data_IF_659157508141
#
_entry.id   IF_659157508141
#
_cell.length_a   1.000
_cell.length_b   1.000
_cell.length_c   1.000
_cell.angle_alpha   90.00
_cell.angle_beta   90.00
_cell.angle_gamma   90.00
#
_symmetry.space_group_name_H-M   'P 1'
#
loop_
_entity.id
_entity.type
_entity.pdbx_description
1 polymer ?
#
# COMPACT_ATOMS: atom_id res chain seq x y z
N UNK A 1 -24.70 -9.49 -33.28
CA UNK A 1 -25.33 -8.17 -32.59
C UNK A 1 -24.12 -7.62 -31.22
N UNK A 2 -23.80 -8.59 -30.84
CA UNK A 2 -22.33 -8.13 -29.50
C UNK A 2 -21.16 -7.47 -29.88
N UNK A 3 -21.03 -8.21 -31.53
CA UNK A 3 -19.74 -7.57 -31.91
C UNK A 3 -20.30 -6.06 -32.29
N UNK A 4 -21.11 -5.51 -33.30
CA UNK A 4 -21.78 -4.27 -33.56
C UNK A 4 -21.31 -2.71 -32.56
N UNK A 5 -21.88 -3.80 -31.10
CA UNK A 5 -22.49 -3.03 -29.92
C UNK A 5 -21.17 -2.50 -29.10
N UNK A 6 -19.85 -3.68 -29.29
CA UNK A 6 -18.62 -3.57 -28.83
C UNK A 6 -17.88 -2.50 -29.67
N UNK A 7 -17.72 -3.06 -30.88
CA UNK A 7 -17.33 -1.52 -31.65
C UNK A 7 -17.73 -0.26 -31.66
N UNK A 8 -19.34 -0.15 -31.15
CA UNK A 8 -19.74 1.04 -31.06
C UNK A 8 -18.89 1.81 -30.09
N UNK A 9 -19.19 1.03 -28.55
CA UNK A 9 -19.05 1.16 -27.39
C UNK A 9 -17.31 1.45 -27.16
N UNK A 10 -16.27 0.96 -27.72
CA UNK A 10 -14.78 1.00 -28.31
C UNK A 10 -14.44 2.39 -29.16
N UNK A 11 -15.43 2.59 -29.77
CA UNK A 11 -15.33 3.51 -30.68
C UNK A 11 -15.76 5.13 -29.71
N UNK A 12 -16.55 4.85 -28.97
CA UNK A 12 -16.91 6.03 -28.21
C UNK A 12 -15.83 6.28 -27.38
N UNK A 13 -15.39 5.40 -26.66
CA UNK A 13 -14.81 5.78 -25.43
C UNK A 13 -13.47 6.63 -26.33
N UNK A 14 -12.90 5.79 -27.55
CA UNK A 14 -11.78 6.29 -27.85
C UNK A 14 -11.97 8.08 -28.61
N UNK A 15 -13.38 8.40 -28.96
CA UNK A 15 -13.72 9.56 -29.34
C UNK A 15 -14.12 10.18 -28.65
N UNK A 16 -14.17 10.20 -27.80
CA UNK A 16 -14.67 11.03 -25.90
C UNK A 16 -13.52 11.58 -26.16
N UNK A 17 -13.47 13.21 -25.66
CA UNK A 17 -12.31 14.07 -25.38
C UNK A 17 -11.83 13.89 -24.26
N UNK A 18 -12.52 13.81 -23.21
CA UNK A 18 -11.79 13.40 -21.74
C UNK A 18 -11.66 11.78 -21.43
N UNK A 19 -12.28 11.02 -21.72
CA UNK A 19 -12.34 9.67 -21.34
C UNK A 19 -11.18 8.87 -21.33
N UNK A 20 -10.26 8.76 -22.41
CA UNK A 20 -8.87 8.03 -22.55
C UNK A 20 -7.74 9.11 -21.93
N UNK A 21 -8.43 10.03 -21.40
CA UNK A 21 -7.05 10.83 -20.42
C UNK A 21 -7.10 10.31 -19.01
N UNK A 22 -8.39 11.00 -19.23
CA UNK A 22 -9.00 10.06 -17.44
C UNK A 22 -8.64 8.34 -17.17
N UNK A 23 -8.73 7.76 -18.17
CA UNK A 23 -8.54 5.74 -18.08
C UNK A 23 -6.90 5.99 -18.28
N UNK A 24 -6.17 6.73 -18.97
CA UNK A 24 -5.06 6.45 -18.97
C UNK A 24 -3.75 7.06 -18.57
N UNK A 25 -3.75 8.74 -18.57
CA UNK A 25 -2.96 9.77 -18.07
C UNK A 25 -3.06 9.70 -16.92
N UNK A 26 -4.33 9.94 -15.78
CA UNK A 26 -4.21 10.25 -14.35
C UNK A 26 -3.81 8.90 -13.92
N UNK A 27 -4.17 7.72 -14.20
CA UNK A 27 -3.76 6.07 -13.70
C UNK A 27 -2.26 6.27 -13.72
N UNK A 28 -1.45 6.38 -14.94
CA UNK A 28 -0.20 6.72 -15.47
C UNK A 28 0.77 7.21 -13.99
N UNK A 29 0.44 8.98 -14.33
CA UNK A 29 0.94 9.90 -13.47
C UNK A 29 0.97 9.48 -11.68
N UNK A 30 -0.50 8.94 -11.88
CA UNK A 30 -0.81 8.64 -10.42
C UNK A 30 -0.28 7.50 -9.52
N UNK A 31 0.62 5.91 -10.52
CA UNK A 31 1.29 5.43 -10.29
C UNK A 31 2.62 5.60 -9.84
N UNK A 32 3.35 6.47 -10.93
CA UNK A 32 4.56 7.40 -10.82
C UNK A 32 4.53 8.33 -9.89
N UNK A 33 3.72 9.05 -9.72
CA UNK A 33 4.09 10.34 -8.51
C UNK A 33 3.70 10.05 -7.42
N UNK A 34 2.83 9.46 -7.15
CA UNK A 34 2.55 8.74 -5.43
C UNK A 34 3.59 8.38 -4.69
N UNK A 35 3.81 7.32 -5.12
CA UNK A 35 5.17 6.45 -4.43
C UNK A 35 6.35 7.43 -4.24
N UNK A 36 6.50 8.29 -5.26
CA UNK A 36 7.63 9.54 -4.78
C UNK A 36 7.35 10.55 -3.97
N UNK A 37 6.32 11.08 -4.08
CA UNK A 37 5.00 12.06 -3.02
C UNK A 37 5.18 11.58 -1.85
N UNK A 38 4.52 10.05 -1.78
CA UNK A 38 3.99 9.60 -0.48
C UNK A 38 4.98 8.76 0.11
N UNK A 39 6.40 9.47 0.21
CA UNK A 39 7.53 9.16 0.92
C UNK A 39 7.14 8.79 2.67
N UNK A 40 6.27 7.32 2.52
CA UNK A 40 6.36 7.39 4.25
C UNK A 40 7.31 6.61 4.75
N UNK A 41 8.26 6.52 4.23
CA UNK A 41 9.35 6.30 4.69
C UNK A 41 9.97 7.24 6.26
N UNK A 42 9.02 6.80 6.99
CA UNK A 42 9.51 7.68 8.70
C UNK A 42 10.75 7.76 8.47
N UNK A 43 11.46 8.49 8.11
CA UNK A 43 12.62 9.18 8.28
C UNK A 43 13.27 10.46 9.83
N UNK A 44 13.92 10.06 10.01
CA UNK A 44 14.30 10.95 11.76
C UNK A 44 13.10 10.60 12.75
N UNK A 45 12.76 9.62 12.86
CA UNK A 45 11.96 9.00 14.10
C UNK A 45 13.28 8.95 15.33
N UNK A 46 12.82 10.15 16.39
CA UNK A 46 13.73 10.53 17.49
C UNK A 46 13.83 9.04 18.17
N UNK A 47 15.37 8.97 18.78
CA UNK A 47 15.64 7.48 18.99
C UNK A 47 16.16 8.38 20.38
N UNK A 48 15.76 8.02 21.75
CA UNK A 48 16.79 7.88 22.65
C UNK A 48 17.18 6.40 23.07
N UNK A 49 18.59 6.88 23.87
CA UNK A 49 19.53 5.39 23.54
C UNK A 49 19.78 5.03 25.36
N UNK A 50 19.55 3.96 25.41
CA UNK A 50 20.00 3.40 27.28
C UNK A 50 20.95 2.61 26.86
N UNK A 51 22.10 3.01 27.10
CA UNK A 51 23.07 1.45 27.12
C UNK A 51 23.72 1.52 28.13
N UNK A 52 23.33 0.14 29.12
CA UNK A 52 24.03 -0.12 30.28
C UNK A 52 24.94 -0.96 30.04
N UNK A 53 25.54 -1.47 29.04
CA UNK A 53 26.51 -2.00 28.67
C UNK A 53 27.82 -1.99 28.31
N UNK A 54 27.77 -0.63 28.06
CA UNK A 54 29.03 0.24 27.25
C UNK A 54 29.95 -0.76 26.84
N UNK A 55 29.46 -1.78 26.34
CA UNK A 55 30.44 -2.96 25.28
C UNK A 55 30.58 -2.73 23.62
N UNK A 56 31.56 -3.43 23.33
CA UNK A 56 32.04 -2.96 21.76
C UNK A 56 30.95 -2.99 21.34
N UNK A 57 30.41 -4.72 21.43
CA UNK A 57 29.08 -5.14 20.91
C UNK A 57 27.83 -4.23 20.85
N UNK A 58 27.42 -3.56 22.42
CA UNK A 58 26.42 -2.42 22.16
C UNK A 58 26.47 -1.50 21.36
N UNK A 59 27.83 -0.88 21.39
CA UNK A 59 28.25 0.27 20.43
C UNK A 59 28.20 -0.04 19.25
N UNK A 60 28.37 -1.16 19.02
CA UNK A 60 28.22 -1.73 17.24
C UNK A 60 27.00 -1.89 16.82
N UNK A 61 25.80 -2.25 17.59
CA UNK A 61 24.74 -2.20 17.58
C UNK A 61 24.03 -0.95 17.28
N UNK A 62 24.19 -0.38 18.25
CA UNK A 62 23.77 1.48 18.31
C UNK A 62 24.55 1.94 16.75
N UNK A 63 25.43 1.76 16.28
CA UNK A 63 25.78 2.88 15.57
C UNK A 63 25.13 1.93 13.76
N UNK A 64 24.67 0.64 14.23
CA UNK A 64 23.69 0.11 12.79
C UNK A 64 22.64 0.72 12.91
N UNK A 65 22.15 0.89 14.03
CA UNK A 65 20.62 1.33 14.23
C UNK A 65 20.95 2.63 13.71
N UNK A 66 21.86 4.01 14.03
CA UNK A 66 22.06 5.01 13.98
C UNK A 66 22.64 5.34 12.31
N UNK A 67 23.08 4.17 11.61
CA UNK A 67 23.70 4.09 10.36
C UNK A 67 22.78 3.82 9.17
N UNK A 68 21.73 3.44 9.70
CA UNK A 68 20.15 3.08 8.85
C UNK A 68 19.30 4.13 8.73
N UNK A 69 19.76 5.24 8.77
CA UNK A 69 19.33 6.32 7.93
C UNK A 69 17.38 6.63 8.36
N UNK A 70 16.76 5.76 9.31
CA UNK A 70 15.61 6.05 9.61
C UNK A 70 15.54 6.72 11.49
N UNK A 71 16.90 6.55 11.84
CA UNK A 71 16.97 6.98 13.17
C UNK A 71 17.23 8.51 13.70
N UNK A 72 16.87 9.14 14.03
CA UNK A 72 18.12 10.58 14.62
C UNK A 72 18.00 10.23 15.98
N UNK A 73 19.33 10.17 16.45
CA UNK A 73 19.39 9.94 17.85
C UNK A 73 19.20 11.85 18.64
N UNK A 74 18.16 11.63 19.53
CA UNK A 74 18.09 12.72 20.30
C UNK A 74 18.46 13.39 21.85
N UNK A 75 18.50 11.74 22.43
CA UNK A 75 18.72 11.21 24.10
C UNK A 75 19.83 10.53 23.89
N UNK A 76 20.71 10.34 24.91
CA UNK A 76 21.35 9.29 25.35
C UNK A 76 21.67 9.35 26.47
N UNK A 77 20.64 8.74 27.35
CA UNK A 77 20.60 8.45 29.01
C UNK A 77 21.13 7.16 29.65
N UNK A 78 21.83 7.65 30.22
CA UNK A 78 22.63 6.58 31.32
C UNK A 78 21.46 5.51 32.23
N UNK A 79 19.77 5.87 32.26
CA UNK A 79 19.04 5.57 33.12
C UNK A 79 17.67 5.62 32.39
N UNK A 80 16.79 4.56 32.52
CA UNK A 80 15.64 4.72 31.56
C UNK A 80 14.41 5.61 31.73
N UNK A 81 14.81 6.40 33.38
CA UNK A 81 13.69 7.14 33.69
C UNK A 81 14.28 8.59 32.97
N UNK A 82 15.37 9.04 32.85
CA UNK A 82 15.35 9.66 32.18
C UNK A 82 15.15 9.83 30.44
N UNK A 83 15.44 9.01 30.08
CA UNK A 83 14.68 8.07 28.20
C UNK A 83 13.50 8.84 28.65
N UNK A 84 12.57 8.40 29.68
CA UNK A 84 11.51 7.98 29.78
C UNK A 84 11.13 9.49 29.89
N UNK A 85 11.52 10.62 30.59
CA UNK A 85 11.18 12.10 30.75
C UNK A 85 11.70 12.81 29.19
N UNK A 86 12.24 12.24 28.45
CA UNK A 86 12.56 12.77 26.77
C UNK A 86 11.13 12.19 25.89
N UNK A 87 10.71 10.74 26.22
CA UNK A 87 9.26 10.67 25.52
C UNK A 87 7.95 11.64 26.18
N UNK A 88 8.18 11.62 27.54
CA UNK A 88 6.78 12.33 27.77
C UNK A 88 7.27 13.69 27.56
N UNK A 89 8.35 14.10 27.14
CA UNK A 89 8.16 15.66 26.18
C UNK A 89 8.03 15.94 24.68
N UNK A 90 7.99 14.88 24.24
CA UNK A 90 7.86 14.59 23.15
C UNK A 90 8.99 14.61 22.33
N UNK A 91 10.34 14.75 22.77
CA UNK A 91 11.58 14.86 22.16
C UNK A 91 12.31 13.67 21.43
N UNK A 92 11.46 12.63 21.65
CA UNK A 92 11.84 10.90 21.44
C UNK A 92 10.71 10.43 21.50
N UNK A 93 10.85 9.62 19.64
CA UNK A 93 9.47 8.83 19.75
C UNK A 93 10.01 7.51 20.24
N UNK A 94 10.76 6.85 20.69
CA UNK A 94 11.35 5.66 21.05
C UNK A 94 12.13 5.40 21.85
N UNK A 95 12.71 4.52 22.77
CA UNK A 95 13.25 4.14 23.67
C UNK A 95 14.39 2.91 23.03
N UNK A 96 15.18 2.87 22.90
CA UNK A 96 16.12 1.29 23.14
C UNK A 96 16.66 1.33 24.29
N UNK A 97 16.65 0.51 24.65
CA UNK A 97 17.54 0.14 26.52
C UNK A 97 18.01 -1.06 26.07
N UNK A 98 19.60 -1.42 25.95
CA UNK A 98 20.73 -2.20 25.86
C UNK A 98 20.91 -2.30 27.62
N UNK A 99 20.41 -4.04 28.02
CA UNK A 99 20.95 -4.25 29.58
C UNK A 99 22.03 -4.54 29.69
N UNK A 100 22.66 -3.89 31.16
CA UNK A 100 24.13 -4.62 31.23
C UNK A 100 24.24 -6.33 31.00
N UNK A 101 25.72 -6.24 30.80
CA UNK A 101 25.94 -7.70 30.34
C UNK A 101 25.23 -8.15 29.25
N UNK A 102 24.90 -7.56 28.28
CA UNK A 102 24.72 -7.74 26.96
C UNK A 102 25.22 -8.33 25.60
N UNK A 103 26.56 -7.93 25.96
CA UNK A 103 28.08 -8.61 25.22
C UNK A 103 28.24 -10.12 25.87
N UNK A 104 28.23 -10.05 27.35
CA UNK A 104 28.38 -11.43 27.92
C UNK A 104 27.20 -12.50 27.61
N UNK A 105 26.03 -11.83 27.96
CA UNK A 105 25.23 -12.96 27.55
C UNK A 105 24.43 -13.33 26.19
N UNK A 106 25.15 -12.28 24.84
CA UNK A 106 25.29 -13.25 23.82
C UNK A 106 26.37 -13.91 23.78
N UNK A 107 27.42 -13.93 24.14
CA UNK A 107 29.13 -14.63 24.30
C UNK A 107 28.56 -16.01 24.57
N UNK A 108 27.87 -16.32 25.73
CA UNK A 108 27.61 -17.41 26.89
C UNK A 108 26.20 -18.05 26.10
N UNK A 109 25.19 -17.40 26.60
CA UNK A 109 24.13 -17.90 25.76
C UNK A 109 23.40 -18.28 24.58
N UNK A 110 23.87 -17.04 23.77
CA UNK A 110 24.11 -16.76 22.23
C UNK A 110 22.63 -15.64 22.45
N UNK A 111 21.99 -15.45 23.25
CA UNK A 111 21.27 -14.46 22.86
C UNK A 111 21.37 -13.61 24.45
N UNK A 112 20.66 -12.23 24.00
CA UNK A 112 20.38 -11.21 25.20
C UNK A 112 19.53 -10.30 24.66
N UNK A 113 18.48 -9.84 25.39
CA UNK A 113 17.20 -9.16 25.36
C UNK A 113 17.89 -7.77 25.09
N UNK A 114 16.68 -7.01 24.78
CA UNK A 114 17.02 -5.60 24.30
C UNK A 114 16.04 -4.90 24.26
N UNK A 115 15.11 -3.97 25.08
CA UNK A 115 14.17 -3.32 25.65
C UNK A 115 13.87 -2.05 24.53
N UNK A 116 12.13 -2.42 24.11
CA UNK A 116 12.35 -1.10 22.85
C UNK A 116 10.91 -0.96 23.42
N UNK A 117 10.67 0.89 23.58
CA UNK A 117 9.35 1.33 24.27
C UNK A 117 9.47 2.86 23.03
N UNK A 118 8.09 2.50 22.97
CA UNK A 118 7.57 3.42 21.75
C UNK A 118 6.52 4.48 22.43
N UNK A 119 6.37 5.35 21.76
CA UNK A 119 5.36 6.31 22.06
C UNK A 119 4.48 6.29 21.31
N UNK A 120 3.33 6.14 22.29
CA UNK A 120 2.13 5.40 22.18
C UNK A 120 0.95 6.21 21.70
N UNK A 121 0.94 7.92 22.02
CA UNK A 121 0.60 9.28 21.18
C UNK A 121 1.10 9.54 19.85
N UNK A 122 2.02 9.03 19.21
CA UNK A 122 2.00 8.74 17.95
C UNK A 122 2.28 7.21 17.34
N UNK A 123 1.15 6.59 17.13
CA UNK A 123 0.74 5.32 17.20
C UNK A 123 1.89 4.72 15.70
N UNK A 124 1.70 5.71 15.09
CA UNK A 124 2.67 5.52 13.58
C UNK A 124 4.02 5.30 13.64
N UNK A 125 5.00 6.60 14.21
CA UNK A 125 5.88 6.52 14.24
C UNK A 125 6.36 5.66 15.19
N UNK A 126 5.70 5.42 16.66
CA UNK A 126 5.78 4.27 17.86
C UNK A 126 5.74 2.95 17.03
N UNK A 127 5.22 2.44 16.09
CA UNK A 127 4.63 1.01 15.58
C UNK A 127 5.50 0.85 14.54
N UNK A 128 6.08 1.73 13.04
CA UNK A 128 7.21 1.43 12.28
C UNK A 128 8.11 1.69 12.66
N UNK A 129 8.74 2.59 14.05
CA UNK A 129 10.19 2.47 14.60
C UNK A 129 10.19 1.58 15.55
N UNK A 130 9.62 0.89 16.02
CA UNK A 130 9.71 0.03 16.71
C UNK A 130 10.17 -1.51 15.49
N UNK A 131 9.14 -1.16 14.63
CA UNK A 131 9.44 -2.66 13.29
C UNK A 131 10.54 -2.44 12.98
N UNK A 132 11.49 -1.60 12.89
CA UNK A 132 12.86 -0.86 11.60
C UNK A 132 13.62 -1.35 12.71
N UNK A 133 13.42 -1.29 14.37
CA UNK A 133 14.62 -1.32 15.59
C UNK A 133 14.54 -3.12 15.34
N UNK A 134 13.35 -3.55 15.45
CA UNK A 134 13.26 -5.10 15.45
C UNK A 134 14.17 -5.52 14.21
N UNK A 135 14.28 -5.26 12.96
CA UNK A 135 14.43 -5.89 11.63
C UNK A 135 15.73 -5.61 12.22
N UNK A 136 16.33 -4.41 12.37
CA UNK A 136 18.33 -4.20 12.50
C UNK A 136 18.73 -4.82 13.77
N UNK A 137 18.20 -5.01 14.70
CA UNK A 137 18.74 -6.23 15.36
C UNK A 137 18.43 -7.70 15.37
N UNK A 138 17.46 -8.02 14.28
CA UNK A 138 17.78 -9.58 13.99
C UNK A 138 18.87 -9.21 12.48
N UNK A 139 19.00 -8.26 11.74
CA UNK A 139 20.11 -8.63 11.19
C UNK A 139 21.06 -7.99 11.94
N UNK A 140 20.97 -7.88 12.64
CA UNK A 140 22.72 -7.43 13.55
C UNK A 140 22.76 -9.35 13.83
N UNK A 141 22.09 -9.47 14.74
CA UNK A 141 22.17 -11.13 15.19
C UNK A 141 22.05 -12.12 14.15
N UNK A 142 22.28 -12.18 12.88
CA UNK A 142 22.15 -12.86 11.87
C UNK A 142 23.84 -12.51 11.18
N UNK A 143 24.39 -11.24 11.10
CA UNK A 143 25.69 -10.85 10.79
C UNK A 143 27.13 -11.66 11.41
N UNK A 144 26.34 -11.27 12.86
CA UNK A 144 27.02 -11.58 14.38
C UNK A 144 27.00 -13.62 14.47
N UNK A 145 26.85 -14.22 13.61
CA UNK A 145 25.98 -15.85 13.88
C UNK A 145 25.53 -16.10 15.03
N UNK A 146 25.13 -14.78 15.47
CA UNK A 146 23.82 -15.34 16.84
C UNK A 146 22.52 -16.08 16.91
N UNK A 147 22.43 -15.69 15.56
CA UNK A 147 20.54 -16.26 14.90
C UNK A 147 20.58 -17.88 15.16
N UNK A 148 21.81 -18.77 15.01
CA UNK A 148 21.87 -20.26 14.78
C UNK A 148 21.85 -20.71 16.18
N UNK A 149 21.95 -20.16 17.22
CA UNK A 149 22.06 -20.78 18.97
C UNK A 149 20.81 -21.07 19.90
N UNK A 150 19.53 -20.39 19.34
CA UNK A 150 18.99 -20.27 20.26
C UNK A 150 17.31 -20.15 19.48
N UNK A 151 16.29 -21.57 19.53
CA UNK A 151 15.66 -22.28 19.92
C UNK A 151 14.84 -21.49 21.07
N UNK A 152 14.68 -20.39 21.27
CA UNK A 152 14.39 -19.69 22.67
C UNK A 152 12.99 -18.81 22.37
N UNK A 153 12.32 -18.77 22.54
CA UNK A 153 10.68 -18.33 23.10
C UNK A 153 10.72 -16.81 22.53
N UNK A 154 11.37 -15.92 21.81
CA UNK A 154 11.31 -14.74 21.40
C UNK A 154 10.88 -14.90 20.13
N UNK A 155 9.49 -13.64 20.32
CA UNK A 155 8.86 -13.42 19.25
C UNK A 155 9.67 -13.03 18.44
N UNK A 156 10.22 -13.36 17.41
CA UNK A 156 10.89 -12.94 15.95
C UNK A 156 9.72 -12.35 14.83
N UNK A 157 9.73 -11.63 14.75
CA UNK A 157 8.58 -11.06 13.61
C UNK A 157 9.34 -10.62 12.58
N UNK A 158 9.45 -11.63 11.79
CA UNK A 158 9.69 -11.80 10.53
C UNK A 158 8.60 -11.35 9.19
N UNK A 159 9.43 -9.91 8.66
CA UNK A 159 8.83 -9.37 7.31
C UNK A 159 9.06 -10.66 6.01
N UNK A 160 7.93 -11.35 5.92
CA UNK A 160 8.34 -12.27 4.94
C UNK A 160 8.41 -11.98 3.61
N UNK A 161 7.45 -10.74 3.41
CA UNK A 161 7.06 -10.47 2.20
C UNK A 161 7.84 -8.72 1.55
N UNK A 162 8.52 -7.65 2.40
CA UNK A 162 9.07 -6.74 2.71
C UNK A 162 10.04 -6.36 3.92
N UNK A 163 11.16 -7.48 3.62
CA UNK A 163 11.64 -7.60 4.70
C UNK A 163 12.53 -6.31 5.40
N UNK A 164 12.97 -5.07 4.39
CA UNK A 164 13.70 -3.79 4.36
C UNK A 164 12.28 -3.12 5.29
N UNK A 165 10.68 -3.26 5.29
CA UNK A 165 9.47 -2.23 5.16
C UNK A 165 9.63 -0.90 4.20
N UNK A 166 9.89 -1.86 3.00
CA UNK A 166 9.70 -0.65 2.34
C UNK A 166 8.49 -0.06 1.86
N UNK A 167 8.16 1.07 1.79
CA UNK A 167 6.71 1.59 1.62
C UNK A 167 6.35 1.62 0.29
N UNK A 168 7.26 1.41 -0.49
CA UNK A 168 7.10 1.16 -2.41
C UNK A 168 6.84 0.19 -2.32
N UNK A 169 7.23 -1.09 -1.97
CA UNK A 169 6.73 -2.58 -2.08
C UNK A 169 5.47 -2.70 -1.95
N UNK A 170 4.68 -1.90 -0.84
CA UNK A 170 3.20 -1.86 -0.05
C UNK A 170 2.61 -1.14 -1.17
N UNK A 171 3.25 0.19 -1.83
CA UNK A 171 2.08 1.39 -2.25
C UNK A 171 1.84 0.89 -3.73
N UNK A 172 2.75 0.68 -4.39
CA UNK A 172 2.94 0.14 -5.76
C UNK A 172 1.58 -0.53 -6.04
N UNK A 173 1.54 -1.77 -5.59
CA UNK A 173 0.65 -2.74 -5.53
C UNK A 173 -0.84 -2.49 -5.25
N UNK A 174 -0.91 -1.51 -4.32
CA UNK A 174 -1.88 -0.99 -3.16
C UNK A 174 -2.48 0.20 -4.33
N UNK A 175 -1.86 0.97 -4.76
CA UNK A 175 -2.62 1.79 -6.38
C UNK A 175 -2.91 1.21 -7.68
N UNK A 176 -2.39 0.34 -7.95
CA UNK A 176 -2.32 -0.81 -9.30
C UNK A 176 -4.32 -1.01 -8.60
N UNK A 177 -4.45 -1.58 -7.51
CA UNK A 177 -5.54 -2.41 -7.07
C UNK A 177 -6.48 -1.24 -7.21
N UNK A 178 -6.47 -0.18 -6.30
CA UNK A 178 -6.98 1.10 -6.85
C UNK A 178 -7.83 1.65 -8.03
N UNK A 179 -6.68 1.63 -8.45
CA UNK A 179 -6.96 2.36 -10.17
C UNK A 179 -7.94 1.32 -10.57
N UNK A 180 -7.91 -0.31 -10.57
CA UNK A 180 -8.65 -1.12 -10.92
C UNK A 180 -10.22 -0.98 -10.45
N UNK A 181 -10.28 -0.11 -8.95
CA UNK A 181 -11.35 0.13 -8.57
C UNK A 181 -11.81 1.28 -8.86
N UNK A 182 -11.16 2.28 -9.23
CA UNK A 182 -11.38 3.42 -10.16
C UNK A 182 -12.04 2.71 -11.42
N UNK A 183 -11.44 2.46 -11.91
CA UNK A 183 -11.88 2.22 -13.70
C UNK A 183 -13.38 0.88 -13.79
N UNK A 184 -13.48 -0.47 -12.97
CA UNK A 184 -14.01 -1.14 -12.69
C UNK A 184 -15.36 -0.63 -11.84
N UNK A 185 -15.30 0.72 -10.68
CA UNK A 185 -16.52 1.07 -10.25
C UNK A 185 -16.89 1.99 -10.44
N UNK A 186 -15.92 3.30 -10.68
CA UNK A 186 -16.97 4.65 -10.46
C UNK A 186 -17.06 5.30 -12.36
N UNK A 187 -15.70 4.84 -13.15
CA UNK A 187 -15.94 4.84 -14.74
C UNK A 187 -17.06 3.97 -15.11
N UNK A 188 -17.20 2.71 -14.87
CA UNK A 188 -18.21 2.09 -15.82
C UNK A 188 -19.69 2.58 -15.44
N UNK A 189 -19.92 3.26 -14.11
CA UNK A 189 -20.94 3.40 -13.17
C UNK A 189 -21.42 5.09 -13.85
N UNK A 190 -20.60 5.50 -13.95
CA UNK A 190 -20.34 6.95 -14.79
C UNK A 190 -21.07 6.65 -16.11
N UNK A 191 -20.64 5.68 -17.06
CA UNK A 191 -20.79 5.29 -18.60
C UNK A 191 -22.05 4.91 -18.50
N UNK A 192 -22.74 4.55 -17.51
CA UNK A 192 -23.89 3.85 -17.51
C UNK A 192 -24.96 5.37 -17.12
N UNK A 193 -24.28 6.02 -16.20
CA UNK A 193 -25.50 6.85 -15.65
C UNK A 193 -25.56 8.09 -16.88
N UNK A 194 -24.69 8.14 -17.76
CA UNK A 194 -24.49 9.39 -19.17
C UNK A 194 -25.44 8.48 -19.88
N UNK A 195 -25.63 7.12 -20.46
CA UNK A 195 -26.45 6.84 -21.35
C UNK A 195 -28.51 7.21 -20.73
N UNK A 196 -27.92 7.19 -19.46
CA UNK A 196 -29.45 7.53 -18.92
C UNK A 196 -29.76 8.79 -19.00
N UNK A 197 -29.17 9.79 -19.37
CA UNK A 197 -29.34 10.98 -19.45
C UNK A 197 -29.74 11.23 -20.65
N UNK A 198 -28.75 10.57 -21.37
CA UNK A 198 -28.71 10.53 -23.18
C UNK A 198 -30.01 9.62 -23.45
N UNK A 199 -31.35 9.29 -22.66
CA UNK A 199 -32.64 8.40 -23.20
C UNK A 199 -31.95 7.17 -24.14
N UNK A 200 -30.98 6.52 -23.73
CA UNK A 200 -30.04 5.68 -24.82
C UNK A 200 -31.01 4.66 -24.58
N UNK A 201 -31.24 4.10 -22.91
CA UNK A 201 -31.77 3.45 -22.57
C UNK A 201 -33.17 3.47 -22.94
N UNK A 202 -33.95 4.31 -22.65
CA UNK A 202 -35.09 4.03 -23.33
C UNK A 202 -35.71 3.64 -24.76
N UNK A 203 -34.88 4.11 -25.65
CA UNK A 203 -34.48 3.54 -27.11
C UNK A 203 -34.19 2.22 -27.07
N UNK A 204 -33.37 0.85 -26.32
CA UNK A 204 -32.90 -0.01 -26.15
C UNK A 204 -34.24 -0.73 -25.25
N UNK A 205 -34.81 0.15 -24.60
CA UNK A 205 -36.11 -1.05 -24.04
C UNK A 205 -37.29 -1.17 -25.37
N UNK A 206 -36.88 -0.19 -26.20
CA UNK A 206 -37.99 -0.71 -27.77
C UNK A 206 -37.45 -1.28 -28.63
N UNK A 207 -35.94 -1.58 -28.50
CA UNK A 207 -35.39 -2.54 -29.67
C UNK A 207 -35.42 -3.78 -29.42
N UNK A 208 -35.24 -4.98 -30.32
CA UNK A 208 -35.05 -6.30 -30.12
C UNK A 208 -34.21 -6.55 -29.31
N UNK A 209 -33.05 -5.85 -28.54
CA UNK A 209 -31.61 -6.41 -27.99
C UNK A 209 -31.71 -6.80 -26.34
N UNK A 210 -31.32 -7.99 -26.32
CA UNK A 210 -31.96 -8.31 -24.94
C UNK A 210 -30.99 -7.23 -24.11
N UNK A 211 -31.42 -6.82 -22.63
CA UNK A 211 -30.80 -6.09 -21.75
C UNK A 211 -29.83 -6.74 -21.24
N UNK A 212 -29.56 -7.56 -21.39
CA UNK A 212 -28.18 -8.89 -20.58
C UNK A 212 -26.78 -8.40 -21.79
N UNK A 213 -27.66 -8.68 -23.13
CA UNK A 213 -26.19 -8.54 -24.24
C UNK A 213 -25.46 -6.71 -24.84
N UNK A 214 -26.97 -5.62 -24.04
CA UNK A 214 -26.88 -4.53 -23.82
C UNK A 214 -25.51 -4.07 -22.61
N UNK A 215 -26.10 -4.94 -21.29
CA UNK A 215 -25.29 -4.67 -20.22
C UNK A 215 -23.66 -5.17 -20.29
N UNK A 216 -23.79 -6.25 -21.08
CA UNK A 216 -21.92 -6.71 -21.63
C UNK A 216 -21.50 -5.81 -22.18
N UNK A 217 -21.92 -5.52 -23.07
CA UNK A 217 -21.24 -4.83 -24.47
C UNK A 217 -20.75 -3.59 -23.23
N UNK A 218 -21.42 -3.06 -22.50
CA UNK A 218 -20.87 -1.78 -21.90
C UNK A 218 -20.12 -1.89 -20.75
N UNK A 219 -19.90 -3.58 -20.34
CA UNK A 219 -18.74 -3.74 -19.26
C UNK A 219 -17.54 -4.37 -19.97
N UNK A 220 -17.62 -5.02 -20.85
CA UNK A 220 -16.14 -5.61 -21.45
C UNK A 220 -15.40 -4.53 -21.88
N UNK A 221 -15.77 -3.25 -22.41
CA UNK A 221 -14.51 -2.56 -22.95
C UNK A 221 -13.75 -2.03 -21.66
N UNK A 222 -14.02 -2.09 -19.94
CA UNK A 222 -14.20 -1.46 -18.92
C UNK A 222 -12.84 -2.96 -18.40
N UNK A 223 -13.45 -3.91 -18.70
CA UNK A 223 -12.37 -4.99 -18.50
C UNK A 223 -11.42 -5.14 -19.17
N UNK A 224 -11.47 -5.36 -20.48
CA UNK A 224 -10.09 -5.05 -21.48
C UNK A 224 -9.04 -3.29 -20.87
N UNK A 225 -9.74 -2.56 -20.84
CA UNK A 225 -9.19 -1.44 -20.46
C UNK A 225 -8.45 -1.72 -19.26
N UNK A 226 -9.02 -2.51 -18.10
CA UNK A 226 -8.87 -3.04 -17.01
C UNK A 226 -7.12 -3.69 -16.70
N UNK A 227 -7.37 -4.77 -17.51
CA UNK A 227 -6.22 -5.31 -17.74
C UNK A 227 -5.19 -4.90 -19.08
N UNK A 228 -5.40 -4.08 -19.41
CA UNK A 228 -4.42 -3.04 -20.32
C UNK A 228 -3.38 -2.49 -19.12
N UNK A 229 -4.38 -1.62 -18.47
CA UNK A 229 -3.52 -1.18 -17.36
C UNK A 229 -3.34 -1.40 -16.07
N UNK A 230 -3.25 -2.33 -15.83
CA UNK A 230 -2.35 -3.51 -15.16
C UNK A 230 -1.42 -3.88 -15.61
N UNK A 231 -1.37 -4.30 -17.05
CA UNK A 231 -0.31 -4.77 -17.68
C UNK A 231 1.00 -3.45 -17.74
N UNK A 232 0.34 -2.50 -17.76
CA UNK A 232 0.97 -1.18 -17.93
C UNK A 232 1.34 -0.88 -16.56
N UNK A 233 0.63 -1.24 -15.94
CA UNK A 233 1.33 -0.61 -14.06
C UNK A 233 1.68 -2.03 -13.74
N UNK A 234 2.27 -2.95 -14.16
CA UNK A 234 3.37 -3.95 -13.65
C UNK A 234 4.33 -3.23 -14.79
N UNK A 235 4.51 -3.02 -15.70
CA UNK A 235 5.63 -2.95 -16.52
C UNK A 235 6.30 -1.22 -15.99
N UNK A 236 5.65 -0.61 -15.37
CA UNK A 236 5.97 1.07 -14.21
C UNK A 236 6.89 0.70 -13.44
N UNK A 237 5.78 -0.73 -12.75
CA UNK A 237 6.52 -0.81 -11.38
C UNK A 237 8.20 -1.70 -11.82
N UNK A 238 7.65 -2.56 -12.83
CA UNK A 238 9.23 -3.45 -12.89
C UNK A 238 10.21 -2.20 -13.33
N UNK A 239 10.22 -1.19 -14.46
CA UNK A 239 11.04 -0.18 -15.21
C UNK A 239 11.03 0.71 -14.41
N UNK A 240 10.11 1.45 -13.03
CA UNK A 240 10.45 2.27 -12.16
C UNK A 240 11.09 1.99 -10.88
N UNK A 241 10.53 0.93 -10.37
CA UNK A 241 10.86 0.55 -9.03
C UNK A 241 11.57 -0.57 -8.80
N UNK A 242 12.05 -1.82 -9.75
CA UNK A 242 12.69 -2.96 -9.86
C UNK A 242 11.74 -4.09 -9.22
N UNK A 243 10.50 -3.61 -8.96
CA UNK A 243 9.70 -4.43 -8.45
C UNK A 243 8.82 -5.43 -9.43
N UNK A 244 9.11 -6.65 -8.69
CA UNK A 244 8.56 -7.98 -10.00
C UNK A 244 7.76 -8.55 -8.94
N UNK A 245 6.44 -9.26 -9.29
CA UNK A 245 5.78 -9.86 -8.76
C UNK A 245 6.67 -11.75 -8.49
N UNK A 246 6.55 -12.12 -7.55
CA UNK A 246 7.20 -13.41 -7.19
C UNK A 246 6.50 -14.21 -7.30
N UNK A 247 5.34 -14.29 -7.53
CA UNK A 247 4.41 -15.26 -7.99
C UNK A 247 4.09 -15.15 -9.37
N UNK A 248 2.94 -16.09 -10.03
CA UNK A 248 2.90 -16.47 -10.97
C UNK A 248 1.87 -15.17 -11.59
N UNK A 249 2.09 -14.93 -12.82
CA UNK A 249 1.44 -13.74 -13.85
C UNK A 249 -0.71 -14.05 -13.78
N UNK A 250 -0.21 -15.17 -14.22
CA UNK A 250 -2.02 -15.55 -14.47
C UNK A 250 -2.59 -16.02 -13.19
N UNK A 251 -2.29 -15.66 -11.88
CA UNK A 251 -3.22 -15.67 -10.71
C UNK A 251 -3.41 -14.17 -10.43
N UNK A 252 -2.42 -13.30 -10.95
CA UNK A 252 -2.80 -11.74 -10.54
C UNK A 252 -3.67 -11.66 -11.80
N UNK A 253 -3.92 -11.68 -12.99
CA UNK A 253 -4.75 -11.63 -14.05
C UNK A 253 -6.08 -12.50 -13.44
N UNK A 254 -6.15 -13.90 -13.19
CA UNK A 254 -7.51 -13.97 -12.82
C UNK A 254 -7.95 -13.59 -11.60
N UNK A 255 -7.11 -12.97 -10.93
CA UNK A 255 -7.65 -12.73 -9.68
C UNK A 255 -8.48 -11.00 -9.69
N UNK A 256 -7.57 -10.21 -10.67
CA UNK A 256 -8.02 -8.92 -11.50
C UNK A 256 -9.03 -9.25 -12.50
N UNK A 257 -9.35 -10.40 -12.72
CA UNK A 257 -10.41 -10.92 -13.55
C UNK A 257 -12.13 -10.79 -12.24
N UNK A 258 -11.64 -11.49 -11.41
CA UNK A 258 -13.09 -11.74 -10.47
C UNK A 258 -13.15 -10.35 -9.64
N UNK A 259 -11.88 -9.61 -9.93
CA UNK A 259 -11.92 -8.45 -8.91
C UNK A 259 -13.07 -7.12 -9.63
N UNK A 260 -12.51 -7.22 -11.06
CA UNK A 260 -12.69 -6.43 -12.04
C UNK A 260 -14.46 -6.29 -12.21
N UNK A 261 -14.99 -7.79 -12.41
CA UNK A 261 -16.63 -8.65 -12.67
C UNK A 261 -16.81 -7.76 -11.21
N UNK A 262 -16.56 -8.10 -10.18
CA UNK A 262 -17.32 -7.68 -8.61
C UNK A 262 -17.17 -6.12 -8.88
N UNK A 263 -16.52 -5.30 -8.97
CA UNK A 263 -16.68 -3.66 -8.78
C UNK A 263 -17.30 -3.69 -9.91
N UNK A 264 -17.18 -3.91 -11.51
CA UNK A 264 -18.41 -3.31 -12.35
C UNK A 264 -19.67 -3.54 -12.00
N UNK A 265 -20.11 -4.73 -11.77
CA UNK A 265 -21.14 -5.57 -11.04
C UNK A 265 -21.68 -4.16 -9.67
N UNK A 266 -20.58 -4.02 -8.82
CA UNK A 266 -21.32 -3.38 -7.92
C UNK A 266 -21.37 -1.94 -7.97
N UNK A 267 -20.34 -1.35 -9.19
CA UNK A 267 -20.77 0.19 -10.11
C UNK A 267 -21.66 0.18 -10.32
N UNK A 268 -22.90 -0.57 -11.07
CA UNK A 268 -23.90 -1.31 -11.97
C UNK A 268 -25.10 -0.67 -10.68
N UNK A 269 -24.99 -1.65 -9.97
CA UNK A 269 -25.71 -0.97 -8.87
C UNK A 269 -25.84 0.18 -7.96
N UNK A 270 -24.66 0.90 -7.38
CA UNK A 270 -24.82 1.87 -7.24
C UNK A 270 -25.41 2.68 -8.43
N UNK A 271 -25.06 2.96 -9.64
CA UNK A 271 -25.86 3.33 -10.86
C UNK A 271 -27.06 3.33 -10.90
N UNK A 272 -28.26 2.08 -10.77
CA UNK A 272 -29.43 2.21 -10.39
C UNK A 272 -30.05 2.77 -9.34
N UNK A 273 -29.49 3.53 -8.38
CA UNK A 273 -30.36 4.02 -7.03
C UNK A 273 -30.06 5.50 -7.56
N UNK A 274 -28.62 5.90 -8.37
CA UNK A 274 -28.19 7.38 -8.82
C UNK A 274 -29.69 8.00 -9.30
N UNK A 275 -30.36 7.41 -9.85
CA UNK A 275 -31.39 8.41 -10.74
C UNK A 275 -32.43 9.23 -10.20
N UNK A 276 -32.42 9.20 -8.77
CA UNK A 276 -32.88 9.92 -7.96
C UNK A 276 -32.78 10.93 -7.37
N UNK A 277 -32.01 11.17 -7.99
CA UNK A 277 -30.98 13.16 -7.45
C UNK A 277 -31.43 13.88 -8.30
N UNK A 278 -31.82 13.46 -9.52
CA UNK A 278 -31.59 14.35 -10.64
C UNK A 278 -33.25 15.34 -10.83
N UNK A 279 -34.07 14.07 -9.91
CA UNK A 279 -35.71 14.69 -9.59
C UNK A 279 -35.94 15.15 -8.44
N UNK A 280 -35.00 15.50 -7.46
CA UNK A 280 -34.89 16.82 -6.82
C UNK A 280 -34.59 18.24 -6.93
N UNK A 281 -33.94 18.42 -7.81
CA UNK A 281 -33.46 19.85 -8.60
C UNK A 281 -34.70 20.28 -9.36
N UNK A 282 -35.29 19.52 -9.69
CA UNK A 282 -36.16 20.19 -10.31
C UNK A 282 -37.71 20.07 -10.09
N UNK A 283 -37.70 20.25 -8.73
CA UNK A 283 -38.54 21.35 -7.63
C UNK A 283 -38.51 22.14 -6.83
N UNK A 284 -36.80 22.78 -7.21
CA UNK A 284 -36.81 23.98 -6.07
C UNK A 284 -36.43 25.03 -7.57
N UNK A 285 -37.04 24.97 -9.08
CA UNK A 285 -36.99 26.07 -9.26
C UNK A 285 -38.71 26.14 -9.48
#
# INVERSE_FOLDING_TARGET
>A
MLRYLLEKEFKQIRRDRFMPKIIFIIPIMQLIILPFAANFEMRNINLSIVDNDHSVTSMQLVDKVLSSGYFRLTDRSDRYDEALTSVESNESDIILEIPSDFERDLGKEGRADVMIAANAVNGTKGGLGSSYLSSIIQDFNREKGFASMGSGRGVASINLFNPHLSYKIYMVPGIMVFLLTIIGGSISALNIVSEKEKGTIEQINVSPVPKSLFLLSKLIPFWVIGFVLLTVAILIAWLIYGLVPEGSFGVIYLFAAVYLIAFTGFGLAISSFSVSYTHLRAHET
#
